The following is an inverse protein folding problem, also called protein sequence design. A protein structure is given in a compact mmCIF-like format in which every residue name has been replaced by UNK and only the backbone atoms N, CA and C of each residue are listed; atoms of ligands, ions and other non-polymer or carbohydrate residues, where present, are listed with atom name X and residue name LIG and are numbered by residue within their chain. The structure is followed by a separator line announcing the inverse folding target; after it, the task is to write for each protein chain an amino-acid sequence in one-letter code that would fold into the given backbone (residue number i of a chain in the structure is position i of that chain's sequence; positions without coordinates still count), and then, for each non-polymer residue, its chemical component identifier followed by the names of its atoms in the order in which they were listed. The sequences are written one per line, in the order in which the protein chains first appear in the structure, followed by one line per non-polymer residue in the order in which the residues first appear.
data_IF_773203136636
#
_entry.id   IF_773203136636
#
_cell.length_a   1.000
_cell.length_b   1.000
_cell.length_c   1.000
_cell.angle_alpha   90.00
_cell.angle_beta   90.00
_cell.angle_gamma   90.00
#
_symmetry.space_group_name_H-M   'P 1'
#
loop_
_entity.id
_entity.type
_entity.pdbx_description
1 polymer ?
#
# COMPACT_ATOMS: atom_id res chain seq x y z
N UNK A 1 -13.84 -7.01 16.55
CA UNK A 1 -12.88 -6.18 15.90
C UNK A 1 -11.92 -6.22 15.67
N UNK A 2 -11.61 -6.21 13.91
CA UNK A 2 -10.89 -6.96 13.45
C UNK A 2 -8.87 -5.78 13.75
N UNK A 3 -8.11 -6.42 13.53
CA UNK A 3 -6.84 -5.96 12.97
C UNK A 3 -6.00 -6.00 12.17
N UNK A 4 -5.03 -5.00 11.61
CA UNK A 4 -4.48 -4.97 10.69
C UNK A 4 -3.36 -6.57 11.00
N UNK A 5 -3.84 -7.32 9.44
CA UNK A 5 -3.04 -8.35 9.62
C UNK A 5 -1.54 -7.87 8.16
N UNK A 6 -0.35 -7.84 8.53
CA UNK A 6 1.00 -7.29 7.82
C UNK A 6 1.43 -8.82 7.29
N UNK A 7 1.04 -9.80 7.53
CA UNK A 7 1.32 -11.26 7.12
C UNK A 7 1.42 -11.55 5.37
N UNK A 8 2.31 -12.47 4.99
CA UNK A 8 2.21 -12.64 3.38
C UNK A 8 0.84 -13.14 3.38
N UNK A 9 -0.15 -12.55 2.49
CA UNK A 9 -1.52 -13.31 2.28
C UNK A 9 -1.47 -13.72 0.92
N UNK A 10 -0.65 -13.09 -0.01
CA UNK A 10 -0.94 -14.03 -1.38
C UNK A 10 -0.05 -14.74 -1.57
N UNK A 11 -0.54 -16.16 -2.35
CA UNK A 11 0.32 -17.59 -2.42
C UNK A 11 1.43 -16.90 -3.48
N UNK A 12 1.02 -16.51 -4.47
CA UNK A 12 2.19 -15.84 -5.11
C UNK A 12 2.50 -14.15 -5.10
N UNK A 13 2.97 -13.61 -4.52
CA UNK A 13 3.45 -12.21 -3.68
C UNK A 13 4.21 -11.14 -5.11
N UNK A 14 4.83 -12.07 -5.93
CA UNK A 14 5.49 -11.51 -7.68
C UNK A 14 4.59 -11.41 -8.47
N UNK A 15 3.35 -12.36 -8.21
CA UNK A 15 1.97 -12.44 -9.36
C UNK A 15 1.35 -10.65 -9.32
N UNK A 16 1.39 -10.67 -7.54
CA UNK A 16 0.30 -9.26 -7.08
C UNK A 16 1.29 -8.14 -7.57
N UNK A 17 2.61 -8.30 -6.96
CA UNK A 17 3.49 -7.12 -7.08
C UNK A 17 3.63 -6.57 -8.48
N UNK A 18 3.38 -7.73 -10.01
CA UNK A 18 3.24 -7.66 -11.18
C UNK A 18 2.04 -6.57 -11.59
N UNK A 19 0.85 -7.23 -10.82
CA UNK A 19 -0.26 -6.26 -11.33
C UNK A 19 0.03 -4.82 -10.96
N UNK A 20 0.11 -4.34 -9.86
CA UNK A 20 0.86 -3.24 -9.48
C UNK A 20 1.29 -2.57 -10.52
N UNK A 21 2.79 -2.98 -10.78
CA UNK A 21 4.17 -2.24 -11.70
C UNK A 21 3.29 -1.98 -13.27
N UNK A 22 2.14 -3.20 -13.41
CA UNK A 22 1.80 -3.05 -14.81
C UNK A 22 0.44 -2.00 -14.82
N UNK A 23 -0.49 -1.74 -14.06
CA UNK A 23 -1.06 -0.85 -13.44
C UNK A 23 -0.41 0.60 -14.03
N UNK A 24 1.23 0.49 -13.47
CA UNK A 24 1.69 2.20 -13.58
C UNK A 24 2.27 2.05 -15.11
N UNK A 25 2.52 1.07 -15.75
CA UNK A 25 3.27 1.57 -17.03
C UNK A 25 2.86 2.42 -17.99
N UNK A 26 3.80 3.52 -18.17
CA UNK A 26 3.26 4.47 -19.36
C UNK A 26 2.74 5.55 -18.62
N UNK A 27 2.65 5.73 -16.84
CA UNK A 27 2.25 6.97 -16.60
C UNK A 27 2.66 7.65 -16.40
N UNK A 28 2.45 9.03 -16.26
CA UNK A 28 3.41 9.93 -15.75
C UNK A 28 3.28 9.74 -14.03
N UNK A 29 4.02 10.79 -13.73
CA UNK A 29 4.09 10.90 -11.96
C UNK A 29 3.00 11.43 -11.53
N UNK A 30 2.73 11.77 -11.82
CA UNK A 30 0.99 12.74 -11.75
C UNK A 30 0.41 11.64 -11.60
N UNK A 31 0.09 10.89 -12.60
CA UNK A 31 -1.13 9.69 -12.86
C UNK A 31 -0.46 8.37 -12.27
N UNK A 32 0.31 8.37 -12.08
CA UNK A 32 0.93 7.31 -10.82
C UNK A 32 0.12 7.05 -9.39
N UNK A 33 0.87 8.85 -9.09
CA UNK A 33 0.08 8.96 -7.93
C UNK A 33 -1.51 9.22 -7.82
N UNK A 34 -2.33 9.73 -8.52
CA UNK A 34 -4.03 9.68 -8.86
C UNK A 34 -4.35 8.08 -9.00
N UNK A 35 -3.18 7.08 -9.83
CA UNK A 35 -4.00 6.02 -9.42
C UNK A 35 -3.82 5.35 -8.43
N UNK A 36 -2.50 5.77 -7.55
CA UNK A 36 -2.42 4.92 -6.13
C UNK A 36 -3.61 5.84 -5.00
N UNK A 37 -3.86 6.98 -5.48
CA UNK A 37 -5.29 7.45 -4.75
C UNK A 37 -6.38 6.43 -4.55
N UNK A 38 -6.49 6.04 -5.55
CA UNK A 38 -8.00 5.67 -5.96
C UNK A 38 -8.11 4.35 -5.62
N UNK A 39 -6.92 3.08 -5.77
CA UNK A 39 -6.46 2.13 -4.80
C UNK A 39 -6.70 2.02 -3.70
N UNK A 40 -5.88 2.94 -3.34
CA UNK A 40 -5.82 3.44 -1.41
C UNK A 40 -7.16 3.72 -1.18
N UNK A 41 -7.96 4.20 -1.93
CA UNK A 41 -9.93 4.34 -1.42
C UNK A 41 -10.42 2.77 -1.83
N UNK A 42 -10.31 2.39 -3.17
CA UNK A 42 -10.76 1.00 -2.95
C UNK A 42 -10.72 0.15 -2.15
N UNK A 43 -9.45 -0.07 -1.95
CA UNK A 43 -8.66 -1.23 -0.67
C UNK A 43 -9.14 -0.68 0.70
N UNK A 44 -9.06 0.30 0.66
CA UNK A 44 -9.69 1.00 2.15
C UNK A 44 -11.35 0.69 2.41
N UNK A 45 -12.01 0.84 1.32
CA UNK A 45 -13.61 0.83 0.94
C UNK A 45 -13.38 -1.22 1.21
N UNK A 46 -13.01 -1.78 0.46
CA UNK A 46 -13.02 -3.21 0.97
C UNK A 46 -13.10 -3.75 2.42
N UNK A 47 -11.70 -3.24 2.76
CA UNK A 47 -11.54 -3.52 4.36
C UNK A 47 -12.57 -3.66 4.99
N UNK A 48 -13.45 -2.02 4.70
CA UNK A 48 -14.29 -1.99 5.47
C UNK A 48 -14.51 -1.61 6.95
N UNK A 49 -13.36 -1.64 7.75
CA UNK A 49 -13.16 -1.56 9.31
C UNK A 49 -11.88 0.06 9.01
N UNK A 50 -12.58 0.99 10.10
CA UNK A 50 -12.16 1.91 10.15
C UNK A 50 -11.09 1.84 10.79
N UNK A 51 -10.73 0.60 11.95
CA UNK A 51 -9.33 0.89 13.16
C UNK A 51 -8.35 0.00 12.25
N UNK A 52 -8.46 -1.01 11.12
CA UNK A 52 -7.93 -1.44 10.53
C UNK A 52 -7.35 -0.68 9.26
N UNK A 53 -7.95 0.72 8.89
CA UNK A 53 -7.76 1.49 7.99
C UNK A 53 -6.47 2.58 8.80
N UNK A 54 -6.57 2.51 10.31
CA UNK A 54 -6.19 3.76 10.75
C UNK A 54 -4.75 2.84 11.48
N UNK A 55 -4.60 1.38 11.87
CA UNK A 55 -3.53 0.62 11.85
C UNK A 55 -2.93 0.70 10.72
N UNK A 56 -3.10 0.55 9.63
CA UNK A 56 -2.53 0.45 8.13
C UNK A 56 -1.55 1.90 8.30
N UNK A 57 -2.41 2.84 8.10
CA UNK A 57 -1.69 4.20 8.17
C UNK A 57 -0.92 4.43 9.04
N UNK A 58 -0.61 4.42 10.32
CA UNK A 58 0.26 4.42 11.02
C UNK A 58 1.34 3.63 11.15
N UNK A 59 0.79 2.16 10.46
CA UNK A 59 1.84 1.42 10.01
C UNK A 59 3.39 1.70 8.69
N UNK A 60 2.28 2.52 7.99
CA UNK A 60 2.63 3.09 6.43
C UNK A 60 3.64 4.37 7.28
N UNK A 61 3.41 5.10 7.87
CA UNK A 61 4.13 6.28 8.28
C UNK A 61 5.72 6.02 8.98
N UNK A 62 4.83 4.84 10.01
CA UNK A 62 6.29 4.41 10.33
C UNK A 62 7.32 3.54 9.53
N UNK A 63 6.90 2.59 8.69
CA UNK A 63 7.67 2.62 7.41
C UNK A 63 8.35 3.46 6.46
N UNK A 64 7.44 4.35 6.55
CA UNK A 64 8.44 5.61 5.91
C UNK A 64 9.54 6.39 6.24
N UNK A 65 9.65 6.73 7.62
CA UNK A 65 10.19 7.19 9.01
C UNK A 65 11.57 6.35 8.44
N UNK A 66 11.64 5.22 8.59
CA UNK A 66 12.58 4.10 8.62
C UNK A 66 13.15 3.88 7.28
N UNK A 67 13.45 5.24 6.23
CA UNK A 67 14.43 4.88 5.64
C UNK A 67 15.30 6.39 5.82
N UNK A 68 16.51 5.91 6.83
CA UNK A 68 17.71 6.38 6.73
C UNK A 68 18.58 6.68 6.09
N UNK A 69 18.71 8.11 5.13
CA UNK A 69 19.25 9.05 4.55
C UNK A 69 20.40 7.82 5.31
N UNK A 70 21.92 8.09 5.05
CA UNK A 70 22.90 8.09 5.50
C UNK A 70 22.87 6.76 7.15
N UNK A 71 23.43 5.76 6.92
CA UNK A 71 24.52 5.35 7.52
C UNK A 71 25.70 6.08 7.11
N UNK A 72 27.30 6.60 8.02
CA UNK A 72 28.22 7.12 7.61
C UNK A 72 28.62 6.45 7.20
#
# INVERSE_FOLDING_TARGET
MAHLDTSPHFSDPDAAFRLIVEAHRGLTEAASADLNARLVLLLANHVGDPQVLAEALAAAAAAGEARPSDRP
#
